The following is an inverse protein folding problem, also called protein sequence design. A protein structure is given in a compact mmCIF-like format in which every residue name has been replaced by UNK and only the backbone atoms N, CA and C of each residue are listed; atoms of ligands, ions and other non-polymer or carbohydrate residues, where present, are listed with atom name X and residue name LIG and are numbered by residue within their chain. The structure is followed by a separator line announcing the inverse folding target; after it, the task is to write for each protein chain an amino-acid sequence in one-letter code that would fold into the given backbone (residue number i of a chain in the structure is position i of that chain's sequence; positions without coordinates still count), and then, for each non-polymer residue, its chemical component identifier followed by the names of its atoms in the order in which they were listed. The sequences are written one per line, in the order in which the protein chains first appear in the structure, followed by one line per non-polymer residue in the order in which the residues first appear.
data_IF_624204368659
#
_entry.id   IF_624204368659
#
_cell.length_a   1.000
_cell.length_b   1.000
_cell.length_c   1.000
_cell.angle_alpha   90.00
_cell.angle_beta   90.00
_cell.angle_gamma   90.00
#
_symmetry.space_group_name_H-M   'P 1'
#
loop_
_entity.id
_entity.type
_entity.pdbx_description
1 polymer ?
#
# COMPACT_ATOMS: atom_id res chain seq x y z
N UNK A 1 8.41 13.88 16.62
CA UNK A 1 6.21 14.17 16.35
C UNK A 1 5.97 12.78 16.93
N UNK A 2 5.29 13.66 17.84
CA UNK A 2 3.97 12.47 18.39
C UNK A 2 3.15 12.19 17.44
N UNK A 3 2.85 10.67 17.05
CA UNK A 3 2.01 10.24 16.21
C UNK A 3 0.66 11.02 16.93
N UNK A 4 -0.16 11.24 16.34
CA UNK A 4 -2.07 11.78 16.88
C UNK A 4 -2.09 10.55 17.61
N UNK A 5 -2.44 9.68 18.55
CA UNK A 5 -2.94 8.47 19.24
C UNK A 5 -4.04 8.31 18.41
N UNK A 6 -4.94 8.68 17.32
CA UNK A 6 -6.14 8.64 16.69
C UNK A 6 -6.19 8.73 15.76
N UNK A 7 -5.38 8.41 14.62
CA UNK A 7 -4.78 8.04 13.66
C UNK A 7 -5.31 6.28 13.30
N UNK A 8 -6.64 6.32 13.08
CA UNK A 8 -6.90 4.82 12.60
C UNK A 8 -7.00 4.84 11.50
N UNK A 9 -6.25 4.40 11.08
CA UNK A 9 -6.18 3.61 9.34
C UNK A 9 -8.20 3.65 9.00
N UNK A 10 -8.63 4.26 7.90
CA UNK A 10 -9.80 4.21 7.20
C UNK A 10 -9.33 3.21 5.87
N UNK A 11 -10.30 2.54 6.04
CA UNK A 11 -10.54 1.47 4.67
C UNK A 11 -12.15 2.00 4.04
N UNK A 12 -11.77 2.15 3.03
CA UNK A 12 -13.21 1.84 2.26
C UNK A 12 -14.22 0.31 3.04
N UNK A 13 -15.08 0.49 2.56
CA UNK A 13 -16.46 -0.44 2.67
C UNK A 13 -15.42 -1.46 1.88
N UNK A 14 -15.53 -2.96 2.42
CA UNK A 14 -15.33 -4.10 1.70
C UNK A 14 -16.58 -4.91 0.92
N UNK A 15 -17.73 -4.44 1.45
CA UNK A 15 -19.01 -4.94 0.82
C UNK A 15 -19.39 -6.14 1.57
N UNK A 16 -20.89 -6.39 1.35
CA UNK A 16 -21.26 -7.29 2.38
C UNK A 16 -20.68 -8.80 2.26
N UNK A 17 -20.36 -9.29 1.74
CA UNK A 17 -19.83 -10.70 1.29
C UNK A 17 -18.31 -10.70 1.86
N UNK A 18 -16.95 -9.63 1.82
CA UNK A 18 -16.22 -9.44 2.31
C UNK A 18 -16.14 -9.32 3.85
N UNK A 19 -17.07 -8.72 4.35
CA UNK A 19 -17.46 -7.95 5.34
C UNK A 19 -18.07 -9.40 6.03
N UNK A 20 -19.00 -10.04 5.65
CA UNK A 20 -19.42 -11.43 6.15
C UNK A 20 -18.26 -12.50 6.95
N UNK A 21 -17.74 -12.68 5.61
CA UNK A 21 -15.82 -13.91 5.69
C UNK A 21 -14.98 -13.01 6.65
N UNK A 22 -14.94 -11.66 7.00
CA UNK A 22 -14.21 -11.34 8.07
C UNK A 22 -14.74 -11.09 9.47
N UNK A 23 -15.92 -11.04 9.67
CA UNK A 23 -16.56 -11.23 10.75
C UNK A 23 -16.54 -13.26 11.24
N UNK A 24 -16.83 -13.55 10.20
CA UNK A 24 -16.81 -15.33 10.66
C UNK A 24 -15.07 -15.76 10.94
N UNK A 25 -14.53 -15.00 10.59
CA UNK A 25 -13.32 -15.82 10.27
C UNK A 25 -12.38 -14.83 12.10
N UNK A 26 -12.96 -13.60 12.24
CA UNK A 26 -12.73 -12.92 12.94
C UNK A 26 -13.38 -14.00 14.60
N UNK A 27 -14.39 -14.13 14.38
CA UNK A 27 -15.20 -14.90 15.50
C UNK A 27 -14.71 -16.40 15.82
N UNK A 28 -13.87 -17.08 14.05
CA UNK A 28 -12.86 -18.48 14.95
C UNK A 28 -12.04 -18.39 15.33
N UNK A 29 -11.55 -17.44 15.23
CA UNK A 29 -10.15 -16.91 15.49
C UNK A 29 -9.83 -16.28 17.11
N UNK A 30 -11.12 -15.96 17.47
CA UNK A 30 -11.40 -14.97 18.92
C UNK A 30 -10.45 -13.83 19.05
N UNK A 31 -11.02 -13.33 17.77
CA UNK A 31 -10.15 -11.99 17.49
C UNK A 31 -11.55 -11.09 17.38
N UNK A 32 -10.79 -9.61 17.65
CA UNK A 32 -11.82 -8.41 17.43
C UNK A 32 -11.89 -8.63 15.75
N UNK A 33 -13.06 -7.69 14.76
CA UNK A 33 -13.04 -7.89 13.44
C UNK A 33 -11.81 -6.54 12.77
N UNK A 34 -11.32 -5.69 13.93
CA UNK A 34 -10.51 -4.87 13.22
C UNK A 34 -9.02 -5.49 13.75
N UNK A 35 -8.98 -7.01 14.45
CA UNK A 35 -7.32 -7.25 14.71
C UNK A 35 -7.19 -8.17 14.00
N UNK A 36 -7.93 -8.87 13.19
CA UNK A 36 -7.90 -9.67 12.32
C UNK A 36 -7.97 -8.89 10.97
N UNK A 37 -8.64 -7.89 10.58
CA UNK A 37 -8.63 -7.20 9.73
C UNK A 37 -6.74 -6.38 9.55
N UNK A 38 -6.18 -6.14 10.27
CA UNK A 38 -4.46 -5.78 10.71
C UNK A 38 -4.07 -6.82 10.04
N UNK A 39 -4.32 -8.14 11.08
CA UNK A 39 -3.75 -9.23 10.36
C UNK A 39 -3.18 -9.59 9.45
N UNK A 40 -4.45 -9.55 8.51
CA UNK A 40 -4.84 -9.92 6.72
C UNK A 40 -4.59 -9.12 6.27
N UNK A 41 -4.70 -7.66 6.38
CA UNK A 41 -3.71 -6.85 5.46
C UNK A 41 -2.10 -6.55 5.34
N UNK A 42 -1.89 -6.68 7.14
CA UNK A 42 -0.01 -7.05 7.12
C UNK A 42 0.24 -8.18 6.37
N UNK A 43 -0.51 -9.73 6.65
CA UNK A 43 -0.26 -10.66 5.87
C UNK A 43 0.12 -10.23 4.25
N UNK A 44 -1.49 -10.22 3.41
CA UNK A 44 -1.33 -9.84 2.13
C UNK A 44 -0.08 -8.96 1.49
N UNK A 45 0.20 -7.42 2.95
CA UNK A 45 1.34 -6.42 2.18
C UNK A 45 2.27 -7.16 1.74
N UNK A 46 2.71 -8.24 2.68
CA UNK A 46 3.68 -8.62 3.08
C UNK A 46 4.03 -9.84 2.10
N UNK A 47 3.08 -10.43 1.65
CA UNK A 47 3.08 -11.16 -0.03
C UNK A 47 3.04 -10.82 -0.80
N UNK A 48 2.51 -9.21 -1.08
CA UNK A 48 2.89 -8.19 -2.53
C UNK A 48 4.18 -7.55 -2.30
N UNK A 49 4.93 -7.59 -1.07
CA UNK A 49 6.64 -6.84 -0.66
C UNK A 49 7.05 -6.81 -1.95
N UNK A 50 7.59 -8.43 -2.21
CA UNK A 50 8.62 -8.05 -3.96
C UNK A 50 8.22 -7.04 -4.65
N UNK A 51 6.89 -7.38 -5.27
CA UNK A 51 6.06 -6.69 -6.40
C UNK A 51 5.95 -5.57 -5.98
N UNK A 52 5.60 -4.78 -5.33
CA UNK A 52 5.12 -3.43 -4.87
C UNK A 52 7.10 -3.16 -5.74
N UNK A 53 8.12 -3.56 -4.49
CA UNK A 53 9.18 -3.20 -4.99
C UNK A 53 10.21 -3.25 -6.24
N UNK A 54 9.81 -4.17 -7.19
CA UNK A 54 10.07 -3.90 -8.67
C UNK A 54 9.10 -3.16 -9.61
N UNK A 55 7.80 -3.31 -8.67
CA UNK A 55 7.28 -1.66 -9.42
C UNK A 55 7.54 -0.67 -9.34
N UNK A 56 8.01 0.04 -7.55
CA UNK A 56 9.13 1.26 -7.90
C UNK A 56 10.11 1.22 -8.27
N UNK A 57 11.21 0.15 -8.42
CA UNK A 57 12.61 0.09 -9.58
C UNK A 57 12.09 0.66 -10.73
N UNK A 58 10.84 -0.08 -11.39
CA UNK A 58 10.66 0.26 -12.43
C UNK A 58 10.15 1.67 -12.87
N UNK A 59 9.11 2.48 -11.83
CA UNK A 59 8.93 3.47 -11.95
C UNK A 59 10.01 4.62 -11.54
N UNK A 60 11.28 4.52 -10.51
CA UNK A 60 12.20 5.04 -10.66
C UNK A 60 13.45 5.17 -11.49
N UNK A 61 13.44 3.78 -12.67
CA UNK A 61 13.87 3.66 -13.82
C UNK A 61 13.72 4.67 -14.94
N UNK A 62 12.23 4.80 -15.19
CA UNK A 62 11.54 5.45 -15.93
C UNK A 62 11.59 7.43 -15.61
N UNK A 63 11.84 7.44 -14.34
CA UNK A 63 11.99 8.57 -13.53
C UNK A 63 13.85 9.12 -13.61
N UNK A 64 14.59 8.12 -13.99
CA UNK A 64 15.83 8.68 -14.14
C UNK A 64 16.43 8.62 -12.47
N UNK A 65 15.56 8.44 -11.87
CA UNK A 65 15.94 8.29 -10.32
C UNK A 65 16.42 6.64 -9.35
N UNK A 66 17.27 6.95 -8.92
CA UNK A 66 16.93 5.64 -8.00
C UNK A 66 16.13 4.95 -7.10
N UNK A 67 15.36 3.94 -6.48
CA UNK A 67 14.79 3.19 -6.26
C UNK A 67 14.32 3.59 -4.79
N UNK A 68 15.06 4.22 -3.90
CA UNK A 68 15.15 4.81 -2.61
C UNK A 68 14.40 6.01 -2.33
N UNK A 69 15.16 7.11 -3.68
CA UNK A 69 15.00 8.36 -3.44
C UNK A 69 13.43 8.11 -3.80
N UNK A 70 12.72 7.29 -4.72
CA UNK A 70 11.41 7.20 -4.95
C UNK A 70 10.80 6.92 -4.14
N UNK A 71 11.23 6.18 -3.41
CA UNK A 71 10.32 5.65 -2.28
C UNK A 71 10.19 6.58 -1.50
N UNK A 72 11.39 7.42 -0.88
CA UNK A 72 11.55 8.21 0.00
C UNK A 72 10.49 9.67 -0.48
N UNK A 73 10.59 9.90 -1.64
CA UNK A 73 9.58 10.82 -2.21
C UNK A 73 7.73 10.11 -1.88
N UNK A 74 7.75 9.14 -2.09
CA UNK A 74 6.06 8.33 -1.95
C UNK A 74 5.87 8.42 -0.27
N UNK A 75 6.97 8.15 0.90
CA UNK A 75 6.04 7.97 2.11
C UNK A 75 6.44 9.44 2.56
N UNK A 76 7.33 10.73 1.92
CA UNK A 76 6.95 12.17 2.40
C UNK A 76 5.89 12.75 1.65
N UNK A 77 5.04 11.64 0.28
CA UNK A 77 3.79 12.64 -0.15
C UNK A 77 4.35 13.19 -1.46
N UNK A 78 5.77 13.85 -1.55
CA UNK A 78 5.89 13.99 -2.69
C UNK A 78 6.07 13.68 -3.95
N UNK A 79 6.11 12.40 -3.99
CA UNK A 79 5.87 11.69 -5.16
C UNK A 79 5.08 12.32 -6.46
N UNK A 80 4.85 12.30 -7.38
CA UNK A 80 4.25 12.51 -8.50
C UNK A 80 3.84 11.80 -9.68
N UNK A 81 2.64 11.45 -9.64
CA UNK A 81 2.10 10.39 -10.99
C UNK A 81 2.62 11.42 -12.50
N UNK A 82 3.44 9.73 -12.84
CA UNK A 82 3.93 10.01 -14.35
C UNK A 82 3.05 10.53 -15.11
N UNK A 83 2.98 11.34 -16.12
CA UNK A 83 2.40 11.67 -17.33
C UNK A 83 2.66 11.41 -18.27
N UNK A 84 2.20 10.97 -19.30
CA UNK A 84 2.75 10.78 -20.75
C UNK A 84 3.66 11.50 -21.25
N UNK A 85 3.76 12.75 -21.08
CA UNK A 85 4.02 14.02 -21.04
C UNK A 85 5.88 14.36 -20.60
N UNK A 86 5.93 13.48 -19.68
CA UNK A 86 7.24 13.51 -18.61
C UNK A 86 7.72 12.01 -18.90
N UNK A 87 7.47 11.07 -20.21
CA UNK A 87 8.50 10.11 -20.37
C UNK A 87 9.46 10.42 -21.03
N UNK A 88 10.84 10.11 -21.06
CA UNK A 88 11.93 10.47 -21.97
C UNK A 88 11.35 10.01 -23.38
N UNK A 89 11.67 11.49 -24.35
CA UNK A 89 12.16 10.99 -25.83
C UNK A 89 12.39 9.53 -26.44
N UNK A 90 13.14 8.84 -25.24
CA UNK A 90 13.58 7.73 -25.97
C UNK A 90 13.15 6.01 -25.65
N UNK A 91 12.20 5.59 -25.71
CA UNK A 91 11.68 4.71 -25.02
C UNK A 91 10.68 4.52 -26.85
N UNK A 92 11.11 5.21 -27.90
CA UNK A 92 10.45 4.03 -29.49
C UNK A 92 11.25 3.33 -29.93
#
# INVERSE_FOLDING_TARGET
MAARRDARLLISPLGEYYEDLLALDAWINARSKANQANSLLCSKLQEREGRIKERIEYLAKKRGIDSEELQLQILKGEAQRLTPDDLPDSLE
#
